data_IF_931825796363
#
_entry.id   IF_931825796363
#
_cell.length_a   1.000
_cell.length_b   1.000
_cell.length_c   1.000
_cell.angle_alpha   90.00
_cell.angle_beta   90.00
_cell.angle_gamma   90.00
#
_symmetry.space_group_name_H-M   'P 1'
#
loop_
_entity.id
_entity.type
_entity.pdbx_description
1 polymer ?
#
# COMPACT_ATOMS: atom_id res chain seq x y z
N UNK A 1 6.09 -12.30 -16.90
CA UNK A 1 4.62 -11.38 -16.75
C UNK A 1 4.71 -10.13 -15.79
N UNK A 2 3.75 -9.12 -16.36
CA UNK A 2 4.19 -7.86 -15.47
C UNK A 2 1.88 -8.01 -14.65
N UNK A 3 2.63 -7.13 -12.91
CA UNK A 3 1.68 -6.58 -12.56
C UNK A 3 1.30 -4.76 -12.58
N UNK A 4 0.40 -4.16 -13.03
CA UNK A 4 0.82 -2.62 -12.99
C UNK A 4 -0.51 -2.11 -11.88
N UNK A 5 -1.41 -2.98 -11.12
CA UNK A 5 -2.13 -2.65 -10.27
C UNK A 5 -1.92 -3.21 -9.61
N UNK A 6 -1.01 -3.73 -8.26
CA UNK A 6 -1.57 -4.41 -6.94
C UNK A 6 -0.83 -3.21 -5.87
N UNK A 7 -2.49 -3.11 -5.02
CA UNK A 7 -2.35 -2.32 -3.69
C UNK A 7 -2.17 -3.16 -2.57
N UNK A 8 -1.03 -2.82 -1.66
CA UNK A 8 -0.42 -3.98 -0.94
C UNK A 8 -1.63 -4.27 0.17
N UNK A 9 -2.25 -3.80 0.27
CA UNK A 9 -3.01 -4.13 1.55
C UNK A 9 -4.33 -5.05 1.29
N UNK A 10 -4.52 -5.04 -0.31
CA UNK A 10 -5.60 -5.60 -1.12
C UNK A 10 -4.63 -6.96 -1.75
N UNK A 11 -3.37 -7.27 -1.69
CA UNK A 11 -2.99 -8.10 -2.04
C UNK A 11 -1.98 -9.20 -1.09
N UNK A 12 -2.70 -9.10 0.23
CA UNK A 12 -2.39 -10.00 1.32
C UNK A 12 -2.78 -11.23 1.33
N UNK A 13 -2.22 -12.27 0.99
CA UNK A 13 -2.91 -13.71 1.16
C UNK A 13 -3.20 -14.00 2.43
N UNK A 14 -4.26 -15.12 2.57
CA UNK A 14 -4.75 -15.61 3.75
C UNK A 14 -3.60 -16.12 4.54
N UNK A 15 -2.97 -16.93 4.10
CA UNK A 15 -1.60 -16.57 5.34
C UNK A 15 -0.32 -15.97 5.31
N UNK A 16 -0.49 -14.68 4.91
CA UNK A 16 0.19 -13.28 5.36
C UNK A 16 -0.48 -12.94 6.32
N UNK A 17 -1.26 -12.36 6.45
CA UNK A 17 -2.66 -12.29 7.37
C UNK A 17 -2.50 -13.11 8.66
N UNK A 18 -2.57 -14.45 8.32
CA UNK A 18 -2.49 -15.32 9.83
C UNK A 18 -0.85 -14.99 10.56
N UNK A 19 0.18 -14.73 9.65
CA UNK A 19 1.55 -14.57 10.28
C UNK A 19 1.62 -13.21 10.63
N UNK A 20 0.53 -12.01 10.34
CA UNK A 20 0.87 -11.05 10.93
C UNK A 20 -0.27 -11.14 11.89
N UNK A 21 -1.12 -11.67 12.24
CA UNK A 21 -1.90 -11.77 13.38
C UNK A 21 -0.84 -12.45 14.21
N UNK A 22 0.01 -13.11 14.58
CA UNK A 22 0.41 -13.68 15.38
C UNK A 22 1.17 -12.80 16.07
N UNK A 23 2.60 -11.96 15.01
CA UNK A 23 3.16 -11.17 15.22
C UNK A 23 2.71 -10.00 16.37
N UNK A 24 1.08 -9.57 15.82
CA UNK A 24 0.56 -8.57 16.39
C UNK A 24 -0.03 -8.79 17.59
N UNK A 25 -0.62 -10.47 17.76
CA UNK A 25 -0.93 -10.80 19.25
C UNK A 25 0.09 -10.47 20.53
N UNK A 26 0.97 -10.71 20.28
CA UNK A 26 2.15 -10.55 20.58
C UNK A 26 2.63 -8.97 21.54
N UNK A 27 1.63 -8.43 20.72
CA UNK A 27 1.44 -6.52 20.78
C UNK A 27 -0.20 -6.24 21.09
N UNK A 28 -0.96 -6.80 21.87
CA UNK A 28 -2.19 -6.33 22.12
C UNK A 28 -3.17 -5.61 21.14
N UNK A 29 -3.14 -6.45 19.78
CA UNK A 29 -4.30 -6.30 19.08
C UNK A 29 -5.19 -7.42 19.39
N UNK A 30 -6.30 -7.18 19.37
CA UNK A 30 -7.84 -8.10 19.66
C UNK A 30 -8.37 -8.03 18.14
N UNK A 31 -8.59 -8.99 17.38
CA UNK A 31 -9.26 -8.88 16.09
C UNK A 31 -11.03 -9.47 16.27
N UNK A 32 -10.99 -10.03 17.61
CA UNK A 32 -12.65 -11.06 17.68
C UNK A 32 -13.25 -11.46 16.56
N UNK A 33 -14.32 -11.08 16.41
CA UNK A 33 -15.35 -12.27 15.49
C UNK A 33 -15.26 -11.68 14.03
N UNK A 34 -14.56 -10.46 13.99
CA UNK A 34 -14.08 -10.28 12.22
C UNK A 34 -13.16 -10.86 11.84
N UNK A 35 -11.64 -11.43 12.18
CA UNK A 35 -11.08 -12.30 12.39
C UNK A 35 -11.18 -13.76 11.83
N UNK A 36 -12.43 -14.15 12.63
CA UNK A 36 -13.14 -15.75 12.40
C UNK A 36 -14.16 -15.48 10.62
N UNK A 37 -14.91 -14.42 10.84
CA UNK A 37 -15.55 -14.81 9.27
C UNK A 37 -14.76 -14.22 8.47
N UNK A 38 -13.54 -13.98 8.38
CA UNK A 38 -12.68 -13.16 7.61
C UNK A 38 -12.20 -14.77 7.08
N UNK A 39 -11.30 -15.86 7.98
CA UNK A 39 -10.62 -16.63 7.44
C UNK A 39 -11.36 -17.87 6.88
N UNK A 40 -12.58 -17.88 7.53
CA UNK A 40 -13.69 -19.13 7.57
C UNK A 40 -14.06 -18.78 5.96
N UNK A 41 -14.02 -17.71 5.12
CA UNK A 41 -14.74 -17.51 4.18
C UNK A 41 -13.60 -17.71 2.89
N UNK A 42 -13.55 -18.53 2.10
CA UNK A 42 -12.78 -18.57 0.68
C UNK A 42 -13.30 -18.81 -0.35
N UNK A 43 -14.80 -17.91 -0.39
CA UNK A 43 -14.93 -18.23 -1.89
C UNK A 43 -15.21 -16.55 -2.26
N UNK A 44 -16.01 -16.04 -3.34
CA UNK A 44 -15.92 -15.38 -3.97
C UNK A 44 -16.80 -13.58 -3.01
N UNK A 45 -15.90 -13.18 -2.84
CA UNK A 45 -16.37 -11.99 -2.00
C UNK A 45 -16.79 -10.42 -2.78
N UNK A 46 -18.30 -10.09 -2.21
CA UNK A 46 -18.20 -8.78 -2.61
C UNK A 46 -17.70 -7.61 -2.19
N UNK A 47 -18.11 -6.56 -2.89
CA UNK A 47 -17.30 -5.23 -2.80
C UNK A 47 -17.31 -5.01 -1.13
N UNK A 48 -18.28 -5.32 -0.27
CA UNK A 48 -18.42 -5.13 1.13
C UNK A 48 -17.65 -5.52 1.45
N UNK A 49 -17.56 -6.93 1.33
CA UNK A 49 -16.81 -8.08 2.33
C UNK A 49 -15.03 -7.59 2.04
N UNK A 50 -14.67 -7.00 1.11
CA UNK A 50 -13.55 -6.83 0.87
C UNK A 50 -13.24 -4.98 1.74
N UNK A 51 -14.14 -4.41 1.69
CA UNK A 51 -13.80 -3.23 2.54
C UNK A 51 -13.58 -3.68 3.86
N UNK A 52 -14.43 -5.02 4.28
CA UNK A 52 -13.83 -5.31 5.79
C UNK A 52 -12.31 -5.74 5.66
N UNK A 53 -12.38 -6.91 4.70
CA UNK A 53 -10.24 -7.14 4.73
C UNK A 53 -9.91 -5.86 4.54
N UNK A 54 -10.27 -4.33 4.28
CA UNK A 54 -9.05 -3.72 4.19
C UNK A 54 -8.94 -3.23 5.26
N UNK A 55 -9.79 -2.84 6.50
CA UNK A 55 -9.74 -2.61 7.49
C UNK A 55 -9.19 -3.91 8.57
N UNK A 56 -9.46 -5.04 8.42
CA UNK A 56 -8.19 -6.04 9.38
C UNK A 56 -6.73 -6.12 8.28
N UNK A 57 -6.59 -6.23 7.15
CA UNK A 57 -4.91 -5.49 6.64
C UNK A 57 -4.47 -4.28 7.11
N UNK A 58 -5.49 -3.70 7.24
CA UNK A 58 -5.26 -2.17 8.18
C UNK A 58 -4.66 -2.19 9.57
N UNK A 59 -5.39 -3.00 10.33
CA UNK A 59 -4.79 -3.38 11.63
C UNK A 59 -4.10 -3.95 11.32
N UNK A 60 -3.38 -4.79 10.74
CA UNK A 60 -2.11 -6.13 10.94
C UNK A 60 -1.25 -5.49 10.19
N UNK A 61 -1.04 -4.67 9.31
CA UNK A 61 0.09 -3.73 9.15
C UNK A 61 0.19 -2.09 10.20
N UNK A 62 0.43 -2.14 11.55
CA UNK A 62 -0.05 -0.74 11.73
C UNK A 62 1.43 -1.05 12.41
N UNK A 63 2.27 -1.69 12.40
CA UNK A 63 3.66 -1.37 12.18
C UNK A 63 4.72 -1.24 11.57
N UNK A 64 6.01 -0.37 11.67
CA UNK A 64 7.11 -0.93 10.75
C UNK A 64 7.45 -2.14 10.43
N UNK A 65 7.44 -3.05 11.05
CA UNK A 65 7.90 -4.56 11.12
C UNK A 65 7.16 -5.17 10.66
N UNK A 66 5.37 -5.30 11.15
CA UNK A 66 4.55 -5.93 10.28
C UNK A 66 4.16 -5.30 8.80
N UNK A 67 4.44 -3.80 8.36
CA UNK A 67 4.52 -3.82 6.86
C UNK A 67 5.70 -4.17 6.18
N UNK A 68 6.53 -4.10 6.87
CA UNK A 68 7.90 -4.78 6.01
C UNK A 68 7.79 -6.19 5.91
N UNK A 69 7.40 -7.33 6.98
CA UNK A 69 6.92 -8.23 6.68
C UNK A 69 5.69 -8.69 5.68
N UNK A 70 5.11 -7.34 5.64
CA UNK A 70 3.88 -7.72 4.45
C UNK A 70 4.16 -7.70 3.04
N UNK A 71 4.90 -6.40 3.23
CA UNK A 71 5.36 -5.88 1.53
C UNK A 71 6.14 -7.54 0.82
N UNK A 72 7.50 -7.61 2.40
CA UNK A 72 7.77 -8.91 1.85
C UNK A 72 7.17 -10.20 1.19
N UNK A 73 6.20 -10.70 1.93
CA UNK A 73 5.27 -11.68 1.67
C UNK A 73 4.67 -11.43 0.15
N UNK A 74 3.74 -10.28 0.27
CA UNK A 74 3.48 -10.32 -1.23
C UNK A 74 4.58 -9.99 -2.66
N UNK A 75 5.45 -9.30 -1.96
CA UNK A 75 6.57 -9.15 -3.22
C UNK A 75 7.01 -11.02 -3.62
N UNK A 76 7.51 -11.44 -2.68
CA UNK A 76 7.81 -13.05 -2.91
C UNK A 76 6.38 -13.63 -3.33
N UNK A 77 4.89 -13.52 -3.22
CA UNK A 77 4.27 -14.30 -3.56
C UNK A 77 3.76 -13.89 -5.04
N UNK A 78 3.86 -12.65 -5.28
CA UNK A 78 3.97 -12.30 -7.33
C UNK A 78 5.17 -12.74 -8.00
N UNK A 79 6.09 -13.22 -7.21
CA UNK A 79 7.48 -13.20 -7.50
C UNK A 79 7.17 -14.89 -7.94
N UNK A 80 6.54 -15.74 -7.20
CA UNK A 80 6.33 -17.03 -6.81
C UNK A 80 4.82 -17.62 -8.26
N UNK A 81 4.56 -16.92 -8.53
CA UNK A 81 3.33 -16.28 -9.57
C UNK A 81 3.82 -15.91 -10.61
N UNK A 82 5.21 -16.07 -10.96
CA UNK A 82 5.72 -15.94 -12.29
C UNK A 82 5.77 -14.33 -12.58
N UNK A 83 5.68 -13.44 -11.90
CA UNK A 83 5.78 -11.85 -12.38
C UNK A 83 6.97 -11.41 -11.84
N UNK A 84 7.47 -10.98 -12.86
CA UNK A 84 8.79 -10.22 -13.17
C UNK A 84 8.97 -8.20 -13.27
N UNK A 85 7.65 -8.17 -13.08
CA UNK A 85 7.85 -6.88 -12.85
C UNK A 85 6.52 -6.38 -12.09
N UNK A 86 6.49 -5.42 -11.06
CA UNK A 86 5.17 -5.23 -10.09
C UNK A 86 5.23 -3.94 -9.55
N UNK A 87 3.95 -3.42 -10.35
CA UNK A 87 3.79 -1.68 -9.74
C UNK A 87 2.79 -1.60 -8.39
N UNK A 88 3.88 -1.97 -7.66
CA UNK A 88 3.17 -1.91 -5.94
C UNK A 88 2.52 -0.75 -5.47
N UNK A 89 1.56 -0.47 -5.22
CA UNK A 89 0.66 0.86 -4.14
C UNK A 89 0.62 0.81 -3.00
N UNK A 90 0.57 1.63 -2.61
CA UNK A 90 0.18 1.76 -0.47
C UNK A 90 -0.23 3.50 -0.40
N UNK A 91 -1.08 3.39 0.37
CA UNK A 91 -1.88 5.09 0.87
C UNK A 91 -0.92 5.09 2.39
N UNK A 92 0.43 6.19 2.23
CA UNK A 92 1.08 6.15 3.52
C UNK A 92 -0.09 6.49 4.64
N UNK A 93 0.43 5.53 5.48
CA UNK A 93 -0.70 5.95 7.11
C UNK A 93 -0.15 6.03 8.28
N UNK A 94 -0.37 7.11 9.01
CA UNK A 94 0.09 7.61 10.22
C UNK A 94 -0.82 6.17 11.53
N UNK A 95 0.19 5.86 12.36
CA UNK A 95 -0.44 5.03 13.49
C UNK A 95 0.23 5.77 14.53
N UNK A 96 -0.78 6.58 15.51
CA UNK A 96 -0.50 7.11 16.40
C UNK A 96 0.50 6.32 17.45
N UNK A 97 1.98 7.07 18.03
CA UNK A 97 2.95 6.43 18.68
C UNK A 97 3.59 5.10 17.99
N UNK A 98 3.39 4.62 17.10
CA UNK A 98 3.70 3.75 16.65
C UNK A 98 4.14 3.66 15.10
N UNK A 99 3.30 4.59 14.25
CA UNK A 99 4.46 4.52 12.89
C UNK A 99 3.90 5.70 12.40
N UNK A 100 4.96 7.02 11.66
CA UNK A 100 4.54 7.86 11.04
C UNK A 100 4.31 7.82 9.17
N UNK A 101 3.95 8.37 8.50
CA UNK A 101 3.87 8.07 6.96
C UNK A 101 5.37 7.89 6.35
N UNK A 102 6.22 8.71 7.15
CA UNK A 102 7.48 8.12 6.94
C UNK A 102 8.69 6.82 6.59
N UNK A 103 7.99 6.82 7.79
CA UNK A 103 8.48 5.32 8.61
C UNK A 103 7.94 4.20 7.64
N UNK A 104 6.39 4.43 7.25
CA UNK A 104 5.49 3.89 6.35
C UNK A 104 6.18 3.29 4.95
N UNK A 105 6.65 4.26 4.36
CA UNK A 105 7.36 3.99 3.05
C UNK A 105 8.74 3.74 2.85
N UNK A 106 9.28 4.48 3.95
CA UNK A 106 10.77 3.63 4.52
C UNK A 106 10.69 1.82 4.46
N UNK A 107 9.62 1.39 5.53
CA UNK A 107 9.44 -0.12 5.71
C UNK A 107 9.59 -0.60 4.39
N UNK A 108 8.40 0.17 3.50
CA UNK A 108 8.46 -0.91 2.20
C UNK A 108 9.27 -0.78 1.40
N UNK A 109 10.36 0.19 1.40
CA UNK A 109 11.49 0.17 0.32
C UNK A 109 12.79 -0.60 1.06
N UNK A 110 12.44 -0.44 2.45
CA UNK A 110 13.65 -1.76 2.97
C UNK A 110 13.18 -3.40 2.53
N UNK A 111 11.56 -3.42 2.67
CA UNK A 111 11.36 -4.44 2.07
C UNK A 111 11.44 -4.62 0.64
N UNK A 112 11.31 -4.19 0.06
CA UNK A 112 11.78 -4.01 -2.11
C UNK A 112 13.14 -4.80 -1.92
N UNK A 113 13.89 -3.42 -1.28
CA UNK A 113 15.65 -3.85 -0.94
C UNK A 113 16.00 -5.12 -0.72
N UNK A 114 15.00 -5.85 0.50
CA UNK A 114 15.55 -6.77 0.58
C UNK A 114 15.14 -7.89 -0.45
N UNK A 115 14.15 -7.85 -0.99
CA UNK A 115 13.67 -8.73 -1.84
C UNK A 115 14.40 -8.81 -3.34
N UNK A 116 14.52 -7.86 -3.27
CA UNK A 116 15.76 -7.61 -4.76
C UNK A 116 16.85 -7.89 -4.46
N UNK A 117 17.16 -8.78 -3.48
CA UNK A 117 18.83 -9.43 -3.24
C UNK A 117 18.43 -10.95 -3.63
N UNK A 118 17.35 -11.55 -3.72
CA UNK A 118 16.88 -12.89 -3.33
C UNK A 118 15.90 -13.25 -4.68
N UNK A 119 14.89 -12.11 -4.82
CA UNK A 119 14.16 -12.23 -6.12
C UNK A 119 14.40 -12.07 -7.27
N UNK A 120 13.62 -12.56 -8.24
CA UNK A 120 13.89 -11.98 -9.81
C UNK A 120 12.28 -11.53 -9.98
N UNK A 121 12.35 -10.39 -9.53
CA UNK A 121 11.13 -9.45 -9.66
C UNK A 121 11.81 -7.61 -9.79
N UNK A 122 11.35 -7.03 -10.58
CA UNK A 122 11.54 -5.69 -10.42
C UNK A 122 10.22 -5.21 -9.92
N UNK A 123 10.07 -4.13 -8.60
CA UNK A 123 9.58 -3.69 -8.07
C UNK A 123 9.22 -2.08 -8.20
N UNK A 124 8.15 -1.60 -8.65
CA UNK A 124 8.43 0.07 -8.60
C UNK A 124 7.36 0.10 -7.47
N UNK A 125 6.90 1.07 -6.64
CA UNK A 125 6.36 2.03 -5.66
C UNK A 125 5.46 3.19 -6.40
N UNK A 126 4.32 3.02 -6.39
CA UNK A 126 3.45 4.42 -6.61
C UNK A 126 3.02 4.46 -5.44
N UNK A 127 3.41 5.60 -4.77
CA UNK A 127 2.68 6.46 -3.52
C UNK A 127 0.99 6.56 -3.43
N UNK A 128 -0.08 6.19 -2.83
CA UNK A 128 -1.25 6.60 -2.98
C UNK A 128 -1.75 7.68 -2.19
N UNK A 129 -2.17 9.18 -2.62
CA UNK A 129 -3.20 9.80 -2.39
C UNK A 129 -4.95 8.96 -2.39
N UNK A 130 -5.28 8.92 -1.34
CA UNK A 130 -6.46 8.88 -1.07
C UNK A 130 -7.47 10.57 -1.27
N UNK A 131 -8.53 10.11 -1.90
CA UNK A 131 -8.67 11.23 -2.19
C UNK A 131 -9.72 11.94 -1.05
N UNK A 132 -10.07 10.74 -0.01
CA UNK A 132 -11.08 11.38 1.01
C UNK A 132 -10.26 12.19 2.12
N UNK A 133 -8.85 12.47 1.79
CA UNK A 133 -8.04 12.96 3.05
C UNK A 133 -8.08 14.08 2.30
N UNK A 134 -8.47 14.70 1.26
CA UNK A 134 -8.64 16.14 1.00
C UNK A 134 -7.23 16.31 0.23
N UNK A 135 -7.60 17.79 0.06
CA UNK A 135 -6.24 18.64 -0.72
C UNK A 135 -4.89 18.73 -0.06
N UNK A 136 -4.99 18.86 1.10
CA UNK A 136 -3.89 19.90 1.79
C UNK A 136 -3.11 17.95 2.20
N UNK A 137 -3.41 17.04 3.13
CA UNK A 137 -3.01 15.92 2.99
C UNK A 137 -2.19 15.07 1.32
N UNK A 138 -2.74 15.58 0.21
CA UNK A 138 -2.76 15.03 -0.97
C UNK A 138 -1.19 16.30 -1.07
N UNK A 139 -1.30 17.34 -0.96
CA UNK A 139 0.06 18.36 -1.00
C UNK A 139 1.18 17.79 0.08
N UNK A 140 0.61 17.57 1.52
CA UNK A 140 2.05 16.87 2.38
C UNK A 140 2.39 15.40 1.59
N UNK A 141 1.72 14.85 0.98
CA UNK A 141 2.43 13.59 0.44
C UNK A 141 2.70 13.71 -0.57
N UNK A 142 2.89 14.84 -1.74
CA UNK A 142 3.59 14.75 -2.86
C UNK A 142 4.91 15.18 -2.45
N UNK A 143 5.23 16.36 -1.19
CA UNK A 143 6.39 16.71 -0.68
C UNK A 143 7.04 15.62 -0.11
N UNK A 144 6.47 14.66 0.50
CA UNK A 144 7.15 13.41 0.64
C UNK A 144 7.70 12.11 -0.28
N UNK A 145 7.09 12.18 -1.16
CA UNK A 145 7.31 11.58 -2.22
C UNK A 145 8.43 12.33 -2.94
N UNK A 146 8.45 13.13 -4.00
CA UNK A 146 9.55 14.29 -4.10
C UNK A 146 10.84 13.74 -3.56
N UNK A 147 10.92 13.91 -2.07
CA UNK A 147 12.25 13.69 -1.27
C UNK A 147 12.26 12.44 -1.27
N UNK A 148 11.30 11.11 -1.62
CA UNK A 148 11.93 9.81 -1.16
C UNK A 148 12.18 9.67 -2.49
N UNK A 149 11.78 9.90 -3.69
CA UNK A 149 12.14 9.70 -5.03
C UNK A 149 13.40 10.26 -5.46
N UNK A 150 14.00 11.33 -5.02
CA UNK A 150 15.18 12.03 -5.06
C UNK A 150 16.52 10.57 -4.11
N UNK A 151 15.75 10.27 -3.46
CA UNK A 151 16.63 9.34 -2.62
C UNK A 151 16.74 7.63 -3.23
N UNK A 152 15.70 7.35 -3.89
CA UNK A 152 15.20 6.13 -4.23
C UNK A 152 14.23 6.05 -5.84
N UNK A 153 15.45 6.88 -6.75
CA UNK A 153 14.49 7.17 -8.00
C UNK A 153 14.20 5.97 -8.81
N UNK A 154 14.42 4.98 -8.69
CA UNK A 154 14.24 3.80 -8.67
C UNK A 154 13.73 3.04 -7.96
N UNK A 155 12.74 3.30 -7.59
CA UNK A 155 12.31 2.59 -6.68
C UNK A 155 10.83 3.27 -6.35
N UNK A 156 10.95 4.86 -5.94
CA UNK A 156 9.23 5.93 -5.90
C UNK A 156 9.57 6.39 -6.93
N UNK A 157 8.77 5.30 -7.91
CA UNK A 157 8.37 5.83 -9.17
C UNK A 157 7.26 7.49 -9.62
N UNK A 158 6.51 7.18 -8.66
CA UNK A 158 5.08 7.85 -9.10
C UNK A 158 4.32 7.92 -7.78
N UNK A 159 2.52 8.65 -8.37
CA UNK A 159 1.85 8.68 -7.24
C UNK A 159 0.42 7.68 -8.10
N UNK A 160 -0.03 7.27 -7.35
CA UNK A 160 -1.63 6.78 -7.42
C UNK A 160 -2.21 7.88 -7.17
N UNK A 161 -3.66 8.00 -7.79
CA UNK A 161 -4.81 8.81 -7.27
C UNK A 161 -6.32 7.39 -6.91
N UNK A 162 -6.57 7.29 -5.56
CA UNK A 162 -7.34 6.30 -5.33
C UNK A 162 -8.52 6.77 -4.47
N UNK A 163 -9.13 5.62 -3.78
CA UNK A 163 -10.21 6.02 -2.52
C UNK A 163 -11.43 6.13 -3.70
N UNK A 164 -12.35 6.30 -2.08
CA UNK A 164 -14.06 6.43 -2.79
C UNK A 164 -14.25 7.48 -3.58
N UNK A 165 -14.95 6.83 -5.05
CA UNK A 165 -15.05 7.45 -5.99
C UNK A 165 -16.60 8.66 -5.79
N UNK A 166 -16.99 8.71 -4.95
CA UNK A 166 -18.14 9.14 -4.75
C UNK A 166 -17.90 10.52 -4.17
N UNK A 167 -16.39 10.53 -3.71
CA UNK A 167 -16.02 11.46 -2.37
C UNK A 167 -14.59 12.54 -3.42
N UNK A 168 -14.50 13.64 -3.19
CA UNK A 168 -13.50 14.52 -3.29
C UNK A 168 -13.93 14.77 -4.76
N UNK A 169 -13.91 16.31 -5.33
CA UNK A 169 -13.96 16.86 -6.76
C UNK A 169 -12.47 16.64 -7.43
N UNK A 170 -12.64 15.63 -8.71
CA UNK A 170 -11.26 15.49 -9.24
C UNK A 170 -10.48 17.13 -9.67
N UNK A 171 -11.04 18.37 -9.92
CA UNK A 171 -10.73 19.38 -10.17
C UNK A 171 -10.04 19.98 -8.78
N UNK A 172 -9.84 19.87 -7.74
CA UNK A 172 -9.57 20.05 -6.36
C UNK A 172 -7.97 19.45 -6.32
N UNK A 173 -7.37 18.07 -7.28
CA UNK A 173 -6.34 17.35 -6.93
C UNK A 173 -5.46 17.89 -8.44
N UNK A 174 -6.17 18.85 -9.19
CA UNK A 174 -5.42 18.61 -10.31
C UNK A 174 -4.23 19.57 -10.25
N UNK A 175 -4.21 20.48 -9.30
CA UNK A 175 -2.77 21.27 -9.12
C UNK A 175 -1.88 20.30 -8.76
N UNK A 176 -2.17 19.52 -7.57
CA UNK A 176 -1.78 19.06 -6.97
C UNK A 176 -0.45 17.47 -7.66
N UNK A 177 -1.78 17.17 -8.52
CA UNK A 177 -1.47 16.27 -10.11
C UNK A 177 -0.51 16.71 -10.98
N UNK A 178 -0.68 18.05 -11.48
CA UNK A 178 0.10 19.09 -11.89
C UNK A 178 1.80 19.57 -11.52
N UNK A 179 1.65 19.49 -10.56
CA UNK A 179 3.17 20.12 -9.42
C UNK A 179 4.00 18.33 -9.53
N UNK A 180 3.07 17.55 -9.48
CA UNK A 180 3.76 16.34 -9.28
C UNK A 180 4.77 16.14 -10.48
N UNK A 181 3.86 15.91 -11.51
CA UNK A 181 4.11 15.84 -13.02
C UNK A 181 5.53 16.49 -13.40
N UNK A 182 5.85 17.89 -12.40
CA UNK A 182 6.99 18.94 -12.87
C UNK A 182 8.23 18.36 -12.25
N UNK A 183 7.80 17.63 -11.37
CA UNK A 183 9.04 16.40 -10.06
C UNK A 183 9.47 15.22 -11.27
N UNK A 184 8.90 14.99 -12.55
CA UNK A 184 9.00 14.13 -13.18
C UNK A 184 8.29 12.24 -12.26
N UNK A 185 7.84 12.73 -11.68
CA UNK A 185 6.91 11.50 -11.22
C UNK A 185 5.71 11.02 -12.27
N UNK A 186 5.84 9.45 -12.10
CA UNK A 186 4.68 9.06 -12.89
C UNK A 186 3.52 9.14 -12.27
N UNK A 187 2.27 8.87 -12.82
CA UNK A 187 1.00 9.37 -12.27
C UNK A 187 0.11 7.94 -13.26
N UNK A 188 -0.68 7.17 -12.27
CA UNK A 188 -1.89 6.58 -12.45
C UNK A 188 -3.13 6.73 -11.72
N UNK A 189 -4.28 7.23 -12.57
CA UNK A 189 -5.38 7.45 -11.92
C UNK A 189 -6.37 6.48 -11.51
N UNK A 190 -7.20 6.02 -11.03
CA UNK A 190 -8.42 5.22 -10.73
C UNK A 190 -9.84 6.16 -11.18
N UNK A 191 -10.26 5.72 -12.73
CA UNK A 191 -10.85 6.67 -13.43
C UNK A 191 -12.54 5.82 -13.97
N UNK A 192 -13.56 6.05 -13.25
CA UNK A 192 -14.75 5.22 -13.76
C UNK A 192 -14.80 4.16 -13.35
N UNK A 193 -14.92 4.24 -11.98
CA UNK A 193 -15.04 3.11 -10.90
C UNK A 193 -16.38 3.03 -10.36
#
# INVERSE_FOLDING_TARGET
MAELHAHLNGSLSNKTLQELHQLEINGDITLGDQWDAIIADGSIRTLQECFQMFSVAHSLTSSPAALFKATTDVITEFSQDGVVYLDLRSTPRQVSRTMTKTQYIQAIIDAILECRKNLNILVKLLVSIDRRQGQKEAEDTIDMVVKVNQMYPDIVVGLDLSGDPSQGDFMEFSSVLAEARRYGLKMSIHCAE
#
